data_IF_994954594073
#
_entry.id   IF_994954594073
#
_cell.length_a   1.000
_cell.length_b   1.000
_cell.length_c   1.000
_cell.angle_alpha   90.00
_cell.angle_beta   90.00
_cell.angle_gamma   90.00
#
_symmetry.space_group_name_H-M   'P 1'
#
loop_
_entity.id
_entity.type
_entity.pdbx_description
1 polymer ?
#
# COMPACT_ATOMS: atom_id res chain seq x y z
N UNK A 1 8.63 -17.25 6.41
CA UNK A 1 8.67 -17.51 4.71
C UNK A 1 8.43 -16.15 3.65
N UNK A 2 9.70 -15.78 3.35
CA UNK A 2 9.22 -14.27 2.71
C UNK A 2 8.32 -14.28 1.53
N UNK A 3 7.74 -13.38 1.98
CA UNK A 3 6.91 -12.56 1.40
C UNK A 3 7.22 -11.91 0.19
N UNK A 4 7.81 -11.18 0.22
CA UNK A 4 8.92 -9.91 -0.72
C UNK A 4 10.43 -10.15 -0.82
N UNK A 5 10.76 -10.56 -2.52
CA UNK A 5 12.18 -10.29 -2.30
C UNK A 5 12.70 -9.05 -2.83
N UNK A 6 13.38 -8.28 -2.86
CA UNK A 6 14.08 -7.40 -3.76
C UNK A 6 15.56 -7.67 -3.83
N UNK A 7 16.52 -7.64 -4.58
CA UNK A 7 17.99 -7.98 -4.89
C UNK A 7 18.06 -7.07 -6.08
N UNK A 8 19.15 -6.13 -5.41
CA UNK A 8 20.05 -5.13 -6.22
C UNK A 8 19.38 -4.20 -7.12
N UNK A 9 18.13 -3.65 -6.19
CA UNK A 9 17.43 -2.72 -6.97
C UNK A 9 17.76 -1.16 -7.43
N UNK A 10 18.25 -1.11 -8.39
CA UNK A 10 18.78 0.58 -8.77
C UNK A 10 18.10 1.11 -9.91
N UNK A 11 17.83 2.41 -9.50
CA UNK A 11 16.95 3.43 -10.53
C UNK A 11 17.46 4.33 -10.69
N UNK A 12 17.28 5.34 -11.79
CA UNK A 12 17.90 6.39 -11.92
C UNK A 12 16.68 7.36 -13.12
N UNK A 13 16.69 8.62 -12.69
CA UNK A 13 15.79 9.47 -13.40
C UNK A 13 16.57 10.46 -13.81
N UNK A 14 16.81 11.11 -15.22
CA UNK A 14 17.50 11.59 -15.98
C UNK A 14 18.66 12.33 -15.62
N UNK A 15 19.30 10.95 -15.22
CA UNK A 15 20.76 11.07 -14.49
C UNK A 15 20.95 11.34 -13.11
N UNK A 16 20.15 11.47 -12.55
CA UNK A 16 20.04 11.09 -10.66
C UNK A 16 20.13 9.76 -10.82
N UNK A 17 20.66 9.09 -9.72
CA UNK A 17 20.89 7.94 -9.04
C UNK A 17 19.76 8.00 -8.00
N UNK A 18 18.87 7.48 -8.20
CA UNK A 18 18.05 7.87 -7.08
C UNK A 18 18.14 6.25 -5.97
N UNK A 19 18.44 5.20 -6.79
CA UNK A 19 18.31 3.71 -6.00
C UNK A 19 19.77 3.14 -6.39
N UNK A 20 20.72 2.80 -5.46
CA UNK A 20 21.74 2.53 -5.48
C UNK A 20 22.05 0.89 -5.47
N UNK A 21 21.39 -0.12 -5.71
CA UNK A 21 21.24 -1.38 -5.46
C UNK A 21 21.09 -1.75 -3.87
N UNK A 22 19.21 -1.65 -3.97
CA UNK A 22 18.55 -2.17 -3.03
C UNK A 22 18.43 -3.45 -2.80
N UNK A 23 19.01 -4.16 -1.31
CA UNK A 23 18.41 -5.83 -0.95
C UNK A 23 17.27 -5.38 -0.17
N UNK A 24 16.42 -5.96 -0.10
CA UNK A 24 15.28 -5.96 0.92
C UNK A 24 14.50 -7.28 1.09
N UNK A 25 14.45 -7.95 1.91
CA UNK A 25 13.48 -9.01 2.42
C UNK A 25 12.52 -9.18 3.53
N UNK A 26 11.01 -8.93 3.09
CA UNK A 26 10.01 -9.03 4.18
C UNK A 26 9.21 -9.99 4.36
N UNK A 27 8.69 -10.40 5.55
CA UNK A 27 7.89 -11.89 6.00
C UNK A 27 6.90 -11.42 6.22
N UNK A 28 5.49 -12.41 5.62
CA UNK A 28 4.43 -12.69 5.86
C UNK A 28 4.17 -12.16 7.10
N UNK A 29 3.49 -11.12 7.08
CA UNK A 29 2.80 -10.86 8.31
C UNK A 29 3.27 -9.42 9.26
N UNK A 30 4.25 -9.08 8.24
CA UNK A 30 5.23 -8.01 8.76
C UNK A 30 4.92 -6.93 8.86
N UNK A 31 4.63 -6.05 9.70
CA UNK A 31 5.09 -4.26 9.32
C UNK A 31 6.45 -3.76 8.93
N UNK A 32 6.46 -3.18 7.97
CA UNK A 32 7.99 -2.47 7.63
C UNK A 32 7.80 -0.86 7.44
N UNK A 33 8.42 -0.42 8.77
CA UNK A 33 7.89 1.24 8.03
C UNK A 33 9.72 1.56 7.11
N UNK A 34 9.16 2.41 6.48
CA UNK A 34 10.29 2.71 5.31
C UNK A 34 10.64 4.41 5.50
N UNK A 35 11.60 4.74 5.87
CA UNK A 35 11.85 6.20 6.45
C UNK A 35 12.98 7.15 5.97
N UNK A 36 13.19 8.38 5.94
CA UNK A 36 14.53 8.70 5.43
C UNK A 36 14.25 10.50 5.02
N UNK A 37 15.32 11.13 4.66
CA UNK A 37 15.06 12.66 4.57
C UNK A 37 13.92 12.38 2.67
N UNK A 38 13.74 13.70 2.84
CA UNK A 38 12.58 14.26 1.49
C UNK A 38 13.41 13.84 0.14
N UNK A 39 13.16 12.97 -0.59
CA UNK A 39 14.26 13.02 -1.98
C UNK A 39 15.29 11.67 -1.90
N UNK A 40 15.00 10.91 -0.99
CA UNK A 40 15.67 9.56 -0.66
C UNK A 40 15.70 8.55 -1.02
N UNK A 41 14.74 8.46 -2.00
CA UNK A 41 14.13 7.24 -2.40
C UNK A 41 13.16 6.51 -2.05
N UNK A 42 12.47 7.19 -1.15
CA UNK A 42 11.52 5.98 -0.62
C UNK A 42 10.09 5.92 -1.16
N UNK A 43 9.12 7.03 -2.18
CA UNK A 43 8.23 6.76 -2.86
C UNK A 43 8.75 6.33 -3.99
N UNK A 44 10.09 6.57 -4.25
CA UNK A 44 10.19 4.72 -5.90
C UNK A 44 10.55 3.65 -5.72
N UNK A 45 11.39 3.41 -4.53
CA UNK A 45 11.59 2.25 -3.69
C UNK A 45 9.70 1.45 -3.80
N UNK A 46 9.08 2.11 -2.69
CA UNK A 46 7.51 1.94 -2.69
C UNK A 46 6.59 1.51 -4.10
N UNK A 47 7.35 2.60 -5.20
CA UNK A 47 6.08 2.11 -6.42
C UNK A 47 6.90 0.97 -7.27
N UNK A 48 8.20 0.60 -7.10
CA UNK A 48 9.06 -0.28 -7.77
C UNK A 48 8.62 -1.65 -7.08
N UNK A 49 8.47 -1.74 -5.80
CA UNK A 49 8.13 -2.84 -5.17
C UNK A 49 6.22 -3.09 -5.38
N UNK A 50 5.40 -2.29 -5.45
CA UNK A 50 4.51 -1.84 -5.90
C UNK A 50 4.02 -2.70 -7.35
N UNK A 51 5.07 -2.68 -7.91
CA UNK A 51 5.08 -2.80 -9.52
C UNK A 51 4.17 -1.21 -10.37
N UNK A 52 4.30 -0.82 -9.76
CA UNK A 52 3.91 1.18 -10.62
C UNK A 52 5.12 1.51 -11.37
N UNK A 53 6.38 1.42 -10.97
CA UNK A 53 7.47 1.65 -11.92
C UNK A 53 8.22 0.24 -12.03
N UNK A 54 9.19 0.63 -13.21
CA UNK A 54 10.40 -0.49 -13.13
C UNK A 54 11.94 -0.29 -12.94
N UNK A 55 12.29 -0.94 -12.32
CA UNK A 55 14.17 -0.72 -11.97
C UNK A 55 14.65 -0.74 -13.09
N UNK A 56 15.58 -0.24 -12.83
CA UNK A 56 16.97 -0.03 -14.52
C UNK A 56 17.67 -1.86 -14.17
N UNK A 57 17.90 -1.70 -12.77
CA UNK A 57 18.46 -3.06 -12.61
C UNK A 57 18.02 -3.85 -11.12
N UNK A 58 18.16 -5.30 -10.83
CA UNK A 58 17.69 -5.73 -9.75
C UNK A 58 16.78 -6.66 -10.27
N UNK A 59 16.06 -7.43 -9.13
CA UNK A 59 15.03 -8.65 -9.51
C UNK A 59 14.09 -8.33 -8.21
N UNK A 60 12.79 -8.65 -8.38
CA UNK A 60 11.68 -8.44 -7.45
C UNK A 60 10.62 -9.56 -7.54
N UNK A 61 10.71 -10.26 -6.60
CA UNK A 61 10.57 -11.63 -6.35
C UNK A 61 9.12 -11.09 -4.71
N UNK A 62 7.59 -11.72 -5.36
CA UNK A 62 6.47 -11.34 -4.52
C UNK A 62 6.16 -12.95 -4.55
N UNK A 63 5.53 -13.35 -3.54
CA UNK A 63 4.96 -15.16 -3.27
C UNK A 63 5.89 -15.73 -4.32
N UNK A 64 7.21 -15.69 -4.69
CA UNK A 64 8.50 -16.48 -5.39
C UNK A 64 8.11 -16.72 -6.55
N UNK A 65 6.69 -15.37 -6.93
CA UNK A 65 7.19 -15.21 -8.42
C UNK A 65 8.23 -13.85 -9.10
N UNK A 66 8.80 -13.98 -9.89
CA UNK A 66 10.23 -12.82 -10.40
C UNK A 66 8.60 -12.08 -11.02
N UNK A 67 8.29 -10.27 -10.62
CA UNK A 67 7.56 -9.90 -11.46
C UNK A 67 7.56 -8.84 -12.56
N UNK A 68 8.92 -8.70 -12.88
CA UNK A 68 9.54 -7.98 -13.35
C UNK A 68 9.40 -9.07 -15.03
N UNK A 69 9.80 -10.27 -14.69
CA UNK A 69 9.73 -10.96 -15.83
C UNK A 69 8.17 -11.46 -16.52
N UNK A 70 7.48 -10.91 -16.44
CA UNK A 70 5.88 -11.27 -16.88
C UNK A 70 5.25 -9.80 -17.81
N UNK A 71 4.54 -10.36 -18.63
CA UNK A 71 3.71 -9.47 -19.70
C UNK A 71 3.08 -8.51 -19.09
N UNK A 72 2.98 -7.05 -19.48
CA UNK A 72 2.00 -5.88 -19.06
C UNK A 72 1.10 -6.47 -18.62
N UNK A 73 -0.22 -7.15 -19.48
CA UNK A 73 -1.02 -7.84 -18.61
C UNK A 73 -1.05 -8.47 -18.14
N UNK A 74 -0.26 -9.92 -17.43
CA UNK A 74 -0.04 -10.65 -16.31
C UNK A 74 0.21 -9.92 -15.08
N UNK A 75 1.38 -8.81 -15.15
CA UNK A 75 1.64 -7.45 -14.64
C UNK A 75 0.63 -7.10 -13.09
N UNK A 76 0.10 -6.10 -14.59
CA UNK A 76 -1.39 -6.05 -14.03
C UNK A 76 -2.30 -6.49 -13.03
N UNK A 77 -2.41 -7.96 -14.16
CA UNK A 77 -3.60 -8.76 -12.85
C UNK A 77 -2.89 -9.38 -12.13
N UNK A 78 -1.66 -9.62 -11.56
CA UNK A 78 -0.95 -10.06 -10.57
C UNK A 78 -1.23 -8.86 -9.63
N UNK A 79 -0.68 -7.59 -10.10
CA UNK A 79 -0.61 -6.00 -8.97
C UNK A 79 -2.36 -6.11 -8.13
N UNK A 80 -3.16 -6.15 -9.51
CA UNK A 80 -4.41 -6.01 -9.06
C UNK A 80 -5.10 -7.37 -8.10
N UNK A 81 -3.98 -8.35 -7.92
CA UNK A 81 -4.96 -9.24 -7.09
C UNK A 81 -3.90 -9.20 -6.07
N UNK A 82 -2.70 -8.76 -6.15
CA UNK A 82 -1.64 -9.62 -4.70
C UNK A 82 -1.16 -8.07 -3.87
N UNK A 83 -1.65 -7.29 -4.43
CA UNK A 83 -1.19 -5.46 -4.07
C UNK A 83 -1.96 -4.44 -3.81
N UNK A 84 -2.46 -4.16 -2.56
CA UNK A 84 -2.97 -3.07 -1.92
C UNK A 84 -2.15 -2.00 -1.78
N UNK A 85 -3.15 -0.33 -2.49
CA UNK A 85 -1.97 0.56 -2.43
C UNK A 85 -3.25 1.62 -1.59
N UNK A 86 -2.60 2.61 -0.61
CA UNK A 86 -2.81 3.74 0.22
C UNK A 86 -2.06 4.76 0.42
N UNK A 87 -2.52 5.93 -0.36
CA UNK A 87 -2.07 7.23 -0.92
C UNK A 87 -2.00 8.00 -0.11
N UNK A 88 -0.96 9.33 0.52
CA UNK A 88 -1.75 10.40 1.28
C UNK A 88 -2.25 11.27 0.92
N UNK A 89 -3.19 11.05 -0.50
CA UNK A 89 -4.28 11.87 -0.97
C UNK A 89 -5.33 10.98 -1.57
N UNK A 90 -5.33 9.71 -0.97
CA UNK A 90 -6.71 9.49 -0.86
C UNK A 90 -7.03 8.43 -2.25
N UNK A 91 -6.78 9.19 -3.49
CA UNK A 91 -6.90 9.17 -4.79
C UNK A 91 -8.81 8.26 -4.98
N UNK A 92 -9.40 8.54 -4.09
CA UNK A 92 -10.76 8.24 -4.63
C UNK A 92 -11.56 9.36 -5.34
N UNK A 93 -12.34 8.12 -6.52
CA UNK A 93 -13.04 8.57 -7.70
C UNK A 93 -14.89 9.40 -6.95
N UNK A 94 -14.10 11.04 -7.48
CA UNK A 94 -15.23 11.77 -6.98
C UNK A 94 -15.96 11.88 -7.30
N UNK A 95 -16.89 10.83 -8.38
CA UNK A 95 -18.40 10.59 -8.91
C UNK A 95 -19.01 9.72 -8.20
N UNK A 96 -18.15 8.21 -7.87
CA UNK A 96 -18.36 7.20 -6.92
C UNK A 96 -18.43 7.44 -5.58
N UNK A 97 -19.54 6.57 -4.90
CA UNK A 97 -19.74 6.47 -3.49
C UNK A 97 -18.60 5.80 -2.76
N UNK A 98 -18.37 6.07 -1.05
CA UNK A 98 -17.41 4.64 -0.76
C UNK A 98 -17.59 3.57 -1.22
N UNK A 99 -18.65 2.90 -1.15
CA UNK A 99 -18.87 1.61 -1.30
C UNK A 99 -18.10 1.31 -2.95
N UNK A 100 -18.65 2.57 -4.07
CA UNK A 100 -18.44 1.78 -5.38
C UNK A 100 -17.03 1.95 -5.16
N UNK A 101 -16.56 3.23 -4.89
CA UNK A 101 -14.93 3.04 -4.86
C UNK A 101 -14.32 1.84 -4.07
N UNK A 102 -14.72 1.30 -3.17
CA UNK A 102 -14.13 -0.14 -2.59
C UNK A 102 -14.38 -1.18 -3.76
N UNK A 103 -15.40 -1.25 -4.66
CA UNK A 103 -15.56 -2.42 -5.23
C UNK A 103 -15.06 -2.16 -6.47
N UNK A 104 -14.61 -1.39 -7.05
CA UNK A 104 -13.64 -1.19 -8.20
C UNK A 104 -12.65 -2.01 -8.48
N UNK A 105 -11.57 -2.45 -7.63
CA UNK A 105 -10.74 -3.31 -8.28
C UNK A 105 -11.11 -4.67 -8.17
N UNK A 106 -11.82 -4.92 -7.42
CA UNK A 106 -12.83 -6.12 -7.36
C UNK A 106 -13.55 -6.48 -8.71
N UNK A 107 -13.97 -5.37 -9.09
CA UNK A 107 -14.71 -5.43 -10.26
C UNK A 107 -13.88 -5.90 -11.78
N UNK A 108 -12.57 -4.74 -11.60
CA UNK A 108 -11.62 -4.89 -12.79
C UNK A 108 -11.10 -6.38 -12.50
N UNK A 109 -10.99 -6.92 -11.57
CA UNK A 109 -10.54 -8.49 -11.68
C UNK A 109 -11.19 -9.66 -11.92
N UNK A 110 -12.63 -8.99 -12.35
CA UNK A 110 -14.01 -9.50 -13.53
C UNK A 110 -14.97 -11.10 -11.47
N UNK A 111 -14.32 -10.09 -10.86
CA UNK A 111 -15.26 -11.03 -9.54
C UNK A 111 -16.98 -10.63 -9.82
N UNK A 112 -17.44 -11.64 -9.57
CA UNK A 112 -19.06 -11.44 -9.05
C UNK A 112 -19.47 -10.15 -8.42
N UNK A 113 -20.06 -9.49 -9.13
CA UNK A 113 -20.91 -7.99 -8.16
C UNK A 113 -21.23 -7.95 -7.16
N UNK A 114 -21.92 -9.11 -7.02
CA UNK A 114 -22.77 -9.57 -5.67
C UNK A 114 -22.05 -9.90 -4.34
N UNK A 115 -21.12 -10.61 -5.15
CA UNK A 115 -20.40 -11.10 -4.26
C UNK A 115 -18.63 -9.65 -3.44
N UNK A 116 -18.65 -9.22 -4.62
CA UNK A 116 -17.50 -7.97 -4.20
C UNK A 116 -18.09 -7.07 -3.81
N UNK A 117 -19.59 -6.57 -3.93
CA UNK A 117 -20.54 -5.34 -3.37
C UNK A 117 -20.48 -5.87 -1.67
N UNK A 118 -20.65 -7.39 -1.21
CA UNK A 118 -20.86 -8.02 -0.10
C UNK A 118 -19.30 -7.92 0.84
N UNK A 119 -18.01 -8.16 -0.04
CA UNK A 119 -17.06 -7.61 0.55
C UNK A 119 -16.90 -6.72 0.79
N UNK A 120 -16.75 -5.59 -0.09
CA UNK A 120 -16.98 -3.88 0.33
C UNK A 120 -17.25 -3.92 1.19
N UNK A 121 -18.71 -4.25 1.25
CA UNK A 121 -19.42 -3.50 2.59
C UNK A 121 -18.83 -4.29 3.81
N UNK A 122 -18.62 -5.37 4.17
CA UNK A 122 -17.92 -5.75 5.01
C UNK A 122 -16.82 -4.83 5.72
N UNK A 123 -15.59 -4.53 4.72
CA UNK A 123 -14.76 -3.92 4.78
C UNK A 123 -14.90 -2.59 5.51
N UNK A 124 -16.30 -1.75 4.46
CA UNK A 124 -16.74 -0.60 4.80
C UNK A 124 -17.50 -0.26 6.39
N UNK A 125 -17.69 -1.52 6.82
CA UNK A 125 -18.26 -1.83 8.26
C UNK A 125 -17.10 -1.90 9.29
N UNK A 126 -16.15 -3.21 8.94
CA UNK A 126 -15.00 -3.02 9.70
C UNK A 126 -13.85 -1.93 9.95
N UNK A 127 -14.27 -1.21 8.53
CA UNK A 127 -13.19 0.69 9.36
C UNK A 127 -14.52 1.55 9.71
N UNK A 128 -15.67 0.92 10.37
CA UNK A 128 -16.07 2.41 11.17
C UNK A 128 -16.85 3.38 10.03
N UNK A 129 -17.17 1.91 8.91
CA UNK A 129 -17.96 3.73 7.57
C UNK A 129 -19.40 2.72 7.02
N UNK A 130 -19.75 1.63 8.28
CA UNK A 130 -21.51 1.71 7.59
C UNK A 130 -22.17 2.72 7.38
N UNK A 131 -22.43 3.91 7.75
CA UNK A 131 -23.19 4.90 7.82
C UNK A 131 -23.18 5.22 6.81
N UNK A 132 -21.74 5.21 5.94
CA UNK A 132 -21.24 6.36 5.17
C UNK A 132 -20.91 5.56 4.05
N UNK A 133 -21.47 3.99 3.81
CA UNK A 133 -21.19 3.47 2.39
C UNK A 133 -22.05 4.03 1.12
N UNK A 134 -22.93 5.23 1.16
CA UNK A 134 -23.60 5.66 -0.32
C UNK A 134 -22.93 7.50 -0.30
N UNK A 135 -22.03 7.51 0.78
CA UNK A 135 -21.36 9.01 0.36
C UNK A 135 -20.87 9.11 -0.79
N UNK A 136 -20.68 10.10 -1.27
CA UNK A 136 -19.44 10.46 -2.03
C UNK A 136 -18.11 11.53 -1.24
N UNK A 137 -16.73 11.32 -1.28
CA UNK A 137 -15.53 11.42 -1.42
C UNK A 137 -15.95 12.78 -0.61
N UNK A 138 -16.68 13.81 -1.59
CA UNK A 138 -16.63 15.30 -0.77
C UNK A 138 -18.05 15.39 0.27
N UNK A 139 -17.74 14.18 0.85
CA UNK A 139 -19.20 14.25 2.07
C UNK A 139 -18.57 13.25 2.81
N UNK A 140 -17.03 12.94 3.08
CA UNK A 140 -16.52 12.13 3.86
C UNK A 140 -15.38 13.53 4.44
N UNK A 141 -14.96 13.24 5.84
CA UNK A 141 -14.01 13.52 6.49
C UNK A 141 -12.74 12.86 6.11
N UNK A 142 -11.60 14.09 5.62
CA UNK A 142 -10.15 13.29 5.48
C UNK A 142 -10.07 11.75 6.10
N UNK A 143 -10.34 11.41 7.52
CA UNK A 143 -9.65 10.48 8.02
C UNK A 143 -11.14 9.40 7.15
N UNK A 144 -12.39 9.90 7.41
CA UNK A 144 -13.34 8.92 6.48
C UNK A 144 -12.93 8.19 5.25
N UNK A 145 -12.11 9.54 4.41
CA UNK A 145 -11.46 8.91 2.87
C UNK A 145 -10.24 7.90 3.00
N UNK A 146 -9.78 8.38 3.95
CA UNK A 146 -8.57 7.15 4.26
C UNK A 146 -9.22 6.07 4.47
N UNK A 147 -9.97 6.06 5.36
CA UNK A 147 -10.73 4.14 5.77
C UNK A 147 -11.15 4.16 4.17
N UNK A 148 -11.76 4.87 3.93
CA UNK A 148 -12.32 4.17 2.42
C UNK A 148 -11.30 3.72 1.44
N UNK A 149 -10.40 4.23 1.50
CA UNK A 149 -8.92 4.14 0.76
C UNK A 149 -8.74 2.61 1.66
N UNK A 150 -8.21 2.89 2.41
CA UNK A 150 -7.77 1.45 3.06
C UNK A 150 -8.86 0.18 2.72
N UNK A 151 -10.09 0.51 2.57
CA UNK A 151 -10.82 -0.66 2.03
C UNK A 151 -11.07 -1.21 0.86
N UNK A 152 -10.52 -0.42 0.37
CA UNK A 152 -10.35 -0.30 -1.38
C UNK A 152 -9.64 -1.34 -1.92
N UNK A 153 -8.53 -0.57 -0.99
CA UNK A 153 -7.14 -1.36 -0.70
C UNK A 153 -6.86 -2.74 -0.60
N UNK A 154 -7.96 -3.18 0.37
CA UNK A 154 -8.12 -4.89 0.60
C UNK A 154 -9.31 -5.63 -0.04
N UNK A 155 -9.86 -4.75 -0.89
CA UNK A 155 -11.35 -5.54 -1.26
C UNK A 155 -10.88 -7.21 -1.81
N UNK A 156 -9.38 -7.12 -2.53
CA UNK A 156 -8.80 -8.21 -3.57
C UNK A 156 -8.35 -9.21 -2.62
N UNK A 157 -8.14 -8.91 -1.07
CA UNK A 157 -7.10 -9.97 -0.28
C UNK A 157 -6.07 -9.87 -0.41
N UNK A 158 -5.18 -8.68 -0.80
CA UNK A 158 -4.23 -8.88 -1.47
C UNK A 158 -2.73 -9.09 -0.37
N UNK A 159 -1.92 -9.69 -0.43
CA UNK A 159 -0.81 -10.64 0.14
C UNK A 159 0.02 -9.30 0.46
N UNK A 160 0.27 -8.09 0.01
CA UNK A 160 1.04 -7.02 0.53
C UNK A 160 -0.57 -5.62 0.21
N UNK A 161 0.38 -4.97 1.23
CA UNK A 161 -0.75 -3.51 1.38
C UNK A 161 0.58 -2.61 1.60
N UNK A 162 0.98 -1.47 0.56
CA UNK A 162 1.80 -0.55 0.35
C UNK A 162 1.16 0.99 0.60
N UNK A 163 1.71 1.54 1.38
CA UNK A 163 1.03 2.82 2.16
C UNK A 163 2.38 3.92 1.73
N UNK A 164 1.96 5.10 1.13
CA UNK A 164 2.84 5.72 0.84
C UNK A 164 2.40 7.19 1.46
N UNK A 165 2.90 7.62 3.05
CA UNK A 165 2.78 8.43 3.71
C UNK A 165 1.19 8.63 3.81
N UNK A 166 0.57 7.75 4.77
CA UNK A 166 -1.13 7.01 4.56
C UNK A 166 -1.90 8.36 5.98
N UNK A 167 -0.97 8.62 6.74
CA UNK A 167 -1.09 9.62 7.59
C UNK A 167 -1.12 11.17 7.37
N UNK A 168 -0.58 11.58 6.41
CA UNK A 168 0.46 12.76 6.15
C UNK A 168 -0.61 14.18 6.12
N UNK A 169 -2.07 13.72 5.22
CA UNK A 169 -3.00 15.09 5.30
C UNK A 169 -4.13 14.64 6.77
N UNK A 170 -3.87 14.34 7.54
CA UNK A 170 -4.50 13.66 8.39
C UNK A 170 -4.19 14.84 9.58
N UNK A 171 -5.26 14.88 11.08
CA UNK A 171 -4.84 15.32 12.20
C UNK A 171 -4.65 14.43 12.97
N UNK A 172 -3.96 14.81 13.86
CA UNK A 172 -3.26 13.84 15.32
C UNK A 172 -3.98 12.62 15.30
N UNK A 173 -5.26 12.78 15.61
CA UNK A 173 -6.42 12.25 16.15
C UNK A 173 -6.37 10.83 15.24
N UNK A 174 -6.70 11.45 13.77
CA UNK A 174 -7.35 10.57 12.83
C UNK A 174 -6.18 9.59 12.37
N UNK A 175 -4.96 10.39 12.40
CA UNK A 175 -3.65 9.96 12.27
C UNK A 175 -3.24 8.44 13.55
N UNK A 176 -3.74 8.84 14.56
CA UNK A 176 -3.18 7.78 15.64
C UNK A 176 -4.44 6.20 15.57
N UNK A 177 -5.27 6.87 15.01
CA UNK A 177 -6.58 6.05 14.62
C UNK A 177 -6.22 4.76 13.45
N UNK A 178 -5.72 5.77 12.48
CA UNK A 178 -5.28 5.02 11.13
C UNK A 178 -4.05 3.65 11.61
N UNK A 179 -3.09 4.46 12.17
CA UNK A 179 -1.92 3.78 12.69
C UNK A 179 -2.38 2.60 13.68
N UNK A 180 -3.38 2.79 14.17
CA UNK A 180 -3.89 1.55 15.34
C UNK A 180 -4.71 0.49 14.18
N UNK A 181 -5.82 1.11 13.55
CA UNK A 181 -6.31 -0.18 12.11
C UNK A 181 -5.19 -0.84 11.73
N UNK A 182 -3.65 -0.43 11.20
CA UNK A 182 -3.45 -0.98 10.47
C UNK A 182 -2.37 -2.06 11.47
N UNK A 183 -2.50 -2.16 12.64
CA UNK A 183 -1.98 -3.25 13.96
C UNK A 183 -3.03 -3.88 13.72
N UNK A 184 -4.28 -3.54 14.18
CA UNK A 184 -5.42 -4.19 13.89
C UNK A 184 -5.62 -5.55 12.20
N UNK A 185 -5.27 -4.39 11.49
CA UNK A 185 -6.04 -5.27 10.30
C UNK A 185 -4.58 -6.83 9.70
N UNK A 186 -3.23 -6.33 10.57
CA UNK A 186 -2.26 -7.40 10.37
C UNK A 186 -2.72 -8.12 11.78
N UNK A 187 -3.44 -7.97 12.73
CA UNK A 187 -3.79 -9.11 13.69
C UNK A 187 -4.69 -10.16 13.04
N UNK A 188 -6.26 -9.20 12.55
CA UNK A 188 -7.01 -9.89 11.99
C UNK A 188 -6.87 -11.09 11.06
N UNK A 189 -6.04 -9.94 9.89
CA UNK A 189 -6.26 -10.71 8.76
C UNK A 189 -4.78 -11.25 8.55
N UNK A 190 -3.74 -11.26 9.35
CA UNK A 190 -2.53 -11.57 9.19
C UNK A 190 -1.90 -10.63 7.33
N UNK A 191 -2.07 -9.39 7.77
CA UNK A 191 -1.82 -8.51 6.12
C UNK A 191 -0.37 -8.10 6.75
N UNK A 192 0.19 -8.42 5.71
CA UNK A 192 1.55 -7.06 5.14
C UNK A 192 1.70 -5.87 5.20
N UNK A 193 2.23 -5.35 5.54
CA UNK A 193 2.44 -3.86 5.48
C UNK A 193 4.07 -3.41 4.80
N UNK A 194 4.04 -2.49 3.90
CA UNK A 194 5.60 -1.54 3.68
C UNK A 194 4.79 -0.27 3.82
N UNK A 195 5.06 0.76 4.92
CA UNK A 195 4.60 1.91 5.34
C UNK A 195 5.69 3.08 4.69
N UNK A 196 5.81 3.98 3.76
CA UNK A 196 6.78 4.53 4.16
C UNK A 196 6.19 5.93 5.01
N UNK A 197 6.77 6.52 5.58
CA UNK A 197 6.50 7.56 6.59
C UNK A 197 7.77 8.54 7.25
N UNK A 198 7.12 9.74 7.30
CA UNK A 198 7.95 10.53 7.93
C UNK A 198 7.41 10.75 9.39
N UNK A 199 6.50 10.00 9.87
CA UNK A 199 5.70 10.27 11.57
C UNK A 199 6.71 8.66 12.17
N UNK A 200 7.42 9.41 13.16
CA UNK A 200 8.36 8.90 13.86
C UNK A 200 7.14 7.77 14.79
N UNK A 201 6.47 8.40 15.07
CA UNK A 201 5.10 6.92 16.10
C UNK A 201 4.81 5.85 15.66
N UNK A 202 4.10 6.35 14.13
CA UNK A 202 4.09 5.34 13.52
C UNK A 202 5.49 3.96 12.79
N UNK A 203 6.61 5.14 12.70
CA UNK A 203 7.57 4.05 12.96
C UNK A 203 8.62 3.12 13.75
N UNK A 204 7.97 3.70 14.71
CA UNK A 204 8.38 2.92 16.41
C UNK A 204 7.78 1.99 16.41
N UNK A 205 6.04 1.61 16.11
CA UNK A 205 5.30 0.59 16.17
C UNK A 205 5.69 -0.74 15.38
N UNK A 206 5.93 -0.25 14.35
CA UNK A 206 6.43 -1.01 13.44
C UNK A 206 7.13 -2.10 13.64
N UNK A 207 6.93 -3.65 13.10
CA UNK A 207 7.86 -5.10 13.53
C UNK A 207 9.72 -4.51 12.90
N UNK A 208 9.87 -3.32 12.15
CA UNK A 208 11.35 -3.22 11.69
C UNK A 208 11.01 -1.56 11.21
N UNK A 209 11.83 -0.77 11.34
CA UNK A 209 12.24 0.09 10.40
C UNK A 209 13.74 -0.12 9.76
N UNK A 210 13.20 0.56 8.29
CA UNK A 210 14.24 0.84 7.44
C UNK A 210 14.85 2.17 7.18
N UNK A 211 15.94 2.38 7.10
CA UNK A 211 16.13 4.47 6.73
C UNK A 211 17.02 4.15 5.34
N UNK A 212 16.48 5.21 4.21
CA UNK A 212 16.91 5.16 3.20
C UNK A 212 17.69 6.30 3.32
N UNK A 213 19.58 6.29 2.78
CA UNK A 213 19.92 7.53 2.87
C UNK A 213 20.79 7.03 1.96
N UNK A 214 20.77 8.93 0.99
CA UNK A 214 21.66 8.77 -0.52
C UNK A 214 21.08 7.35 -1.62
N UNK A 215 20.00 7.01 -1.47
CA UNK A 215 19.93 5.83 -2.68
C UNK A 215 20.19 4.25 -1.65
N UNK A 216 20.65 4.07 -1.05
CA UNK A 216 20.85 2.87 -0.07
C UNK A 216 20.39 3.03 1.30
N UNK A 217 19.76 1.38 1.99
CA UNK A 217 19.12 1.04 3.14
C UNK A 217 20.20 1.15 4.23
N UNK A 218 20.30 2.11 5.25
CA UNK A 218 21.22 1.54 6.47
C UNK A 218 20.22 0.69 7.06
N UNK A 219 21.22 0.00 8.00
CA UNK A 219 20.02 -0.88 8.90
C UNK A 219 20.93 -0.44 10.18
#
# INVERSE_FOLDING_TARGET
>A
MALLKASGIEKTYNKLNVLKGIDLEIQKGEIVAIVGASGAGKSTLLHILGTLDNPDKGKLFIQDQDVFTQSAKSLSAFRNKSIGFVFQFHNLLPEFSALENVMIPGLIQGGDEKKVRQRANTLLEMLGLASRVEHKPSELSGGEQQRAAVARALVNAPALLLADEPSGNLDSKNALELHSLFFQLRKDLDQTFIIVTHNQDLAKMADRRLEIVDGLIQL
#
